data_IF_282765848556
#
_entry.id   IF_282765848556
#
_cell.length_a   1.000
_cell.length_b   1.000
_cell.length_c   1.000
_cell.angle_alpha   90.00
_cell.angle_beta   90.00
_cell.angle_gamma   90.00
#
_symmetry.space_group_name_H-M   'P 1'
#
loop_
_entity.id
_entity.type
_entity.pdbx_description
1 polymer ?
#
# COMPACT_ATOMS: atom_id res chain seq x y z
N UNK A 1 19.66 -32.37 61.36
CA UNK A 1 18.50 -32.57 61.99
C UNK A 1 17.13 -32.82 61.17
N UNK A 2 16.04 -33.95 60.68
CA UNK A 2 14.87 -34.09 60.24
C UNK A 2 14.59 -33.88 58.70
N UNK A 3 15.22 -34.46 58.30
CA UNK A 3 14.16 -35.77 57.54
C UNK A 3 12.89 -34.94 56.39
N UNK A 4 13.16 -35.62 55.28
CA UNK A 4 12.28 -36.98 54.97
C UNK A 4 13.05 -37.52 53.22
N UNK A 5 13.46 -38.61 53.54
CA UNK A 5 13.01 -39.58 52.98
C UNK A 5 13.28 -40.30 51.30
N UNK A 6 14.79 -40.85 50.62
CA UNK A 6 14.93 -42.27 50.78
C UNK A 6 13.62 -42.57 49.52
N UNK A 7 14.10 -42.41 48.28
CA UNK A 7 14.36 -43.64 47.57
C UNK A 7 13.96 -45.20 47.82
N UNK A 8 13.07 -45.89 47.14
CA UNK A 8 12.92 -47.08 46.61
C UNK A 8 12.12 -47.63 45.66
N UNK A 9 13.02 -48.55 44.80
CA UNK A 9 13.01 -49.48 44.17
C UNK A 9 11.43 -49.88 43.45
N UNK A 10 11.00 -49.84 42.30
CA UNK A 10 10.98 -50.72 41.23
C UNK A 10 10.83 -52.23 41.51
N UNK A 11 9.62 -52.47 40.83
CA UNK A 11 8.70 -53.96 40.63
C UNK A 11 7.56 -54.11 40.77
N UNK A 12 7.21 -54.10 39.67
CA UNK A 12 6.40 -54.72 38.55
C UNK A 12 5.17 -55.73 38.90
N UNK A 13 3.73 -55.30 38.87
CA UNK A 13 2.90 -56.13 37.99
C UNK A 13 2.09 -56.94 38.63
N UNK A 14 0.84 -56.26 38.61
CA UNK A 14 -0.33 -56.74 38.25
C UNK A 14 -1.79 -56.29 38.66
N UNK A 15 -2.40 -55.78 37.46
CA UNK A 15 -4.24 -55.97 37.41
C UNK A 15 -4.60 -55.25 37.97
N UNK A 16 -5.57 -53.97 36.89
CA UNK A 16 -6.70 -53.48 37.27
C UNK A 16 -6.58 -51.95 36.56
N UNK A 17 -6.73 -52.01 35.23
CA UNK A 17 -7.00 -50.86 34.08
C UNK A 17 -8.55 -50.40 34.35
N UNK A 18 -8.89 -49.50 34.74
CA UNK A 18 -9.97 -48.56 34.84
C UNK A 18 -9.33 -47.48 33.92
N UNK A 19 -10.07 -47.34 33.00
CA UNK A 19 -9.67 -45.92 32.48
C UNK A 19 -10.67 -45.07 32.75
N UNK A 20 -10.68 -44.14 33.80
CA UNK A 20 -11.00 -42.58 33.54
C UNK A 20 -11.23 -41.98 32.11
N UNK A 21 -12.37 -42.09 31.29
CA UNK A 21 -11.96 -41.29 29.76
C UNK A 21 -12.05 -39.70 30.42
N UNK A 22 -11.25 -39.54 30.49
CA UNK A 22 -10.80 -37.50 30.25
C UNK A 22 -11.53 -37.89 29.17
N UNK A 23 -12.99 -36.78 28.70
CA UNK A 23 -12.95 -36.05 27.45
C UNK A 23 -12.09 -35.68 27.06
N UNK A 24 -11.20 -36.27 25.41
CA UNK A 24 -10.60 -35.35 24.93
C UNK A 24 -10.84 -34.51 23.66
N UNK A 25 -10.95 -32.77 23.99
CA UNK A 25 -11.68 -32.51 23.10
C UNK A 25 -11.50 -33.01 21.88
N UNK A 26 -12.10 -32.66 20.53
CA UNK A 26 -12.24 -33.15 19.13
C UNK A 26 -10.77 -32.62 18.78
N UNK A 27 -10.49 -33.85 18.02
CA UNK A 27 -9.45 -33.76 16.89
C UNK A 27 -9.93 -33.38 15.58
N UNK A 28 -9.54 -32.13 15.53
CA UNK A 28 -9.73 -31.57 13.59
C UNK A 28 -9.28 -32.29 12.68
N UNK A 29 -9.64 -33.41 12.16
CA UNK A 29 -8.69 -34.20 11.14
C UNK A 29 -8.80 -32.86 9.48
N UNK A 30 -7.96 -32.61 9.72
CA UNK A 30 -7.51 -32.65 8.34
C UNK A 30 -7.70 -33.04 6.97
N UNK A 31 -8.41 -32.79 5.82
CA UNK A 31 -8.82 -34.30 5.14
C UNK A 31 -7.39 -34.07 4.12
N UNK A 32 -6.67 -34.97 4.14
CA UNK A 32 -5.78 -35.09 2.62
C UNK A 32 -6.40 -35.27 2.06
N UNK A 33 -5.80 -34.23 0.51
CA UNK A 33 -6.83 -34.27 -0.84
C UNK A 33 -5.29 -34.66 -1.51
N UNK A 34 -5.66 -35.19 -2.81
CA UNK A 34 -4.40 -35.06 -4.07
C UNK A 34 -4.42 -34.32 -4.58
N UNK A 35 -3.19 -34.17 -4.79
CA UNK A 35 -2.52 -32.71 -5.40
C UNK A 35 -2.74 -33.07 -7.38
N UNK A 36 -3.70 -33.43 -7.53
CA UNK A 36 -4.20 -33.58 -8.77
C UNK A 36 -5.35 -32.86 -8.81
N UNK A 37 -6.14 -32.75 -7.22
CA UNK A 37 -7.70 -32.44 -7.30
C UNK A 37 -7.74 -31.05 -7.04
N UNK A 38 -6.38 -30.17 -6.21
CA UNK A 38 -6.25 -28.87 -6.34
C UNK A 38 -5.91 -28.28 -7.43
N UNK A 39 -6.35 -26.62 -7.05
CA UNK A 39 -6.11 -25.34 -8.41
C UNK A 39 -4.66 -25.68 -8.86
N UNK A 40 -4.32 -25.67 -10.19
CA UNK A 40 -3.03 -26.08 -10.84
C UNK A 40 -2.33 -24.92 -10.14
N UNK A 41 -2.36 -23.82 -9.75
CA UNK A 41 -2.06 -22.41 -9.16
C UNK A 41 -0.95 -22.69 -8.02
N UNK A 42 -1.54 -23.42 -7.52
CA UNK A 42 -1.05 -24.24 -6.30
C UNK A 42 0.60 -24.59 -6.21
N UNK A 43 0.73 -25.52 -7.38
CA UNK A 43 1.75 -26.52 -8.01
C UNK A 43 2.54 -25.44 -9.02
N UNK A 44 2.12 -24.47 -9.12
CA UNK A 44 3.14 -23.17 -9.83
C UNK A 44 3.64 -22.19 -9.02
N UNK A 45 2.74 -21.89 -8.00
CA UNK A 45 3.31 -20.83 -6.88
C UNK A 45 4.58 -21.78 -5.94
N UNK A 46 4.46 -22.95 -5.84
CA UNK A 46 5.42 -23.78 -5.16
C UNK A 46 6.81 -24.03 -6.23
N UNK A 47 6.70 -24.15 -6.95
CA UNK A 47 7.71 -24.39 -8.48
C UNK A 47 8.88 -23.34 -8.63
N UNK A 48 8.15 -22.00 -8.55
CA UNK A 48 8.47 -20.40 -8.64
C UNK A 48 9.23 -20.36 -7.56
N UNK A 49 8.83 -20.55 -6.32
CA UNK A 49 9.50 -19.97 -5.31
C UNK A 49 9.98 -20.85 -4.39
N UNK A 50 9.70 -21.98 -4.22
CA UNK A 50 10.19 -22.97 -4.05
C UNK A 50 10.79 -24.13 -4.71
N UNK A 51 12.10 -23.71 -5.44
CA UNK A 51 12.39 -24.94 -6.34
C UNK A 51 13.02 -25.93 -6.02
N UNK A 52 12.91 -27.05 -6.39
CA UNK A 52 13.42 -28.25 -6.24
C UNK A 52 13.11 -28.62 -4.86
N UNK A 53 12.09 -28.23 -4.23
CA UNK A 53 10.95 -28.64 -2.89
C UNK A 53 9.62 -29.53 -4.00
N UNK A 54 9.30 -30.45 -3.36
CA UNK A 54 7.68 -30.62 -4.06
C UNK A 54 6.63 -30.53 -2.30
N UNK A 55 5.74 -30.86 -3.19
CA UNK A 55 4.65 -30.89 -2.07
C UNK A 55 4.28 -32.54 -1.69
N UNK A 56 5.10 -32.37 -0.28
CA UNK A 56 4.45 -33.55 0.35
C UNK A 56 2.99 -34.65 0.72
N UNK A 57 2.75 -33.17 1.03
CA UNK A 57 0.58 -33.38 1.96
C UNK A 57 0.47 -31.92 1.46
N UNK A 58 -0.63 -32.40 1.22
CA UNK A 58 -1.68 -31.32 1.06
C UNK A 58 -3.38 -31.69 1.63
N UNK A 59 -3.74 -30.86 2.56
CA UNK A 59 -5.04 -30.93 3.46
C UNK A 59 -6.04 -29.68 3.21
N UNK A 60 -7.09 -30.01 3.23
CA UNK A 60 -8.22 -29.44 3.45
C UNK A 60 -8.61 -28.52 4.79
N UNK A 61 -8.88 -27.21 4.21
CA UNK A 61 -8.99 -26.30 5.98
C UNK A 61 -9.94 -26.41 6.20
N UNK A 62 -11.13 -26.94 7.32
CA UNK A 62 -12.06 -26.76 7.07
C UNK A 62 -12.74 -25.75 8.52
N UNK A 63 -12.14 -24.98 8.79
CA UNK A 63 -12.28 -24.04 10.00
C UNK A 63 -12.32 -22.53 8.76
N UNK A 64 -13.10 -21.23 9.17
CA UNK A 64 -13.05 -20.52 8.94
C UNK A 64 -12.69 -20.13 6.85
N UNK A 65 -11.97 -20.23 6.78
CA UNK A 65 -11.75 -19.94 5.39
C UNK A 65 -11.33 -21.24 4.57
N UNK A 66 -12.42 -21.29 3.74
CA UNK A 66 -12.36 -22.67 3.03
C UNK A 66 -10.81 -22.84 1.80
N UNK A 67 -10.11 -23.66 2.16
CA UNK A 67 -8.49 -23.73 1.57
C UNK A 67 -7.96 -24.98 1.87
N UNK A 68 -6.32 -24.79 1.09
CA UNK A 68 -5.76 -25.74 1.09
C UNK A 68 -4.16 -24.90 2.04
N UNK A 69 -4.08 -26.19 2.80
CA UNK A 69 -2.97 -26.55 3.60
C UNK A 69 -1.87 -27.43 3.07
N UNK A 70 -0.61 -26.70 2.43
CA UNK A 70 0.62 -27.84 1.86
C UNK A 70 1.66 -27.68 2.57
N UNK A 71 2.38 -29.00 3.14
CA UNK A 71 3.28 -29.13 3.66
C UNK A 71 4.55 -29.69 2.49
N UNK A 72 5.28 -28.91 2.07
CA UNK A 72 6.56 -29.04 0.96
C UNK A 72 7.98 -29.82 1.76
N UNK A 73 8.50 -30.42 0.80
CA UNK A 73 9.61 -31.04 1.21
C UNK A 73 10.96 -30.84 1.72
N UNK A 74 10.89 -29.32 2.07
CA UNK A 74 11.70 -28.78 2.69
C UNK A 74 11.02 -28.05 3.64
N UNK A 75 10.17 -28.57 4.23
CA UNK A 75 9.20 -28.59 5.75
C UNK A 75 8.90 -26.99 5.43
N UNK A 76 8.49 -26.43 4.35
CA UNK A 76 7.96 -24.88 4.13
C UNK A 76 6.37 -26.09 4.15
N UNK A 77 5.86 -24.37 5.14
CA UNK A 77 4.60 -25.05 4.91
C UNK A 77 3.69 -23.71 3.93
N UNK A 78 2.58 -23.96 3.29
CA UNK A 78 2.21 -23.04 2.88
C UNK A 78 0.31 -23.26 2.72
N UNK A 79 -0.06 -22.05 3.15
CA UNK A 79 -2.02 -21.97 2.71
C UNK A 79 -1.98 -21.04 1.99
N UNK A 80 -3.41 -21.44 1.28
CA UNK A 80 -4.18 -21.45 -0.17
C UNK A 80 -5.56 -21.05 0.19
N UNK A 81 -6.30 -20.38 -0.50
CA UNK A 81 -7.68 -20.13 -0.77
C UNK A 81 -8.19 -21.48 -1.80
N UNK A 82 -9.52 -21.37 -1.75
CA UNK A 82 -10.13 -22.75 -2.65
C UNK A 82 -9.73 -22.61 -3.88
N UNK A 83 -9.42 -21.19 -4.78
CA UNK A 83 -9.09 -21.03 -5.76
C UNK A 83 -7.53 -21.24 -6.19
N UNK A 84 -6.70 -21.60 -5.33
CA UNK A 84 -5.53 -21.50 -5.39
C UNK A 84 -4.44 -20.33 -5.21
N UNK A 85 -4.75 -19.38 -5.00
CA UNK A 85 -4.25 -18.21 -4.29
C UNK A 85 -3.54 -17.98 -3.26
N UNK A 86 -2.25 -17.97 -2.70
CA UNK A 86 -1.31 -18.41 -1.28
C UNK A 86 -2.17 -16.93 -0.17
N UNK A 87 -1.98 -17.70 1.07
CA UNK A 87 -2.64 -16.51 1.92
C UNK A 87 -1.13 -16.50 3.17
N UNK A 88 -0.68 -17.48 3.13
CA UNK A 88 0.41 -17.87 4.34
C UNK A 88 1.58 -18.42 3.84
N UNK A 89 2.83 -18.10 4.16
CA UNK A 89 3.86 -19.28 4.27
C UNK A 89 4.63 -19.43 5.37
N UNK A 90 5.09 -20.08 5.85
CA UNK A 90 5.47 -20.58 7.34
C UNK A 90 6.94 -20.88 6.96
N UNK A 91 8.07 -20.47 7.29
CA UNK A 91 9.56 -20.81 7.46
C UNK A 91 9.93 -21.44 8.68
N UNK A 92 10.19 -22.88 9.01
CA UNK A 92 10.10 -24.06 10.01
C UNK A 92 11.78 -23.34 10.85
N UNK A 93 12.59 -23.28 10.00
CA UNK A 93 14.16 -22.54 11.15
C UNK A 93 14.81 -21.50 10.19
N UNK A 94 15.89 -20.86 10.31
CA UNK A 94 16.51 -20.17 9.84
C UNK A 94 17.03 -20.70 8.41
N UNK A 95 17.19 -21.98 8.35
CA UNK A 95 18.13 -22.63 6.71
C UNK A 95 16.95 -22.49 6.13
N UNK A 96 15.98 -21.53 5.91
CA UNK A 96 14.94 -21.30 5.04
C UNK A 96 14.88 -19.69 4.92
N UNK A 97 15.61 -18.87 5.53
CA UNK A 97 15.57 -17.86 5.75
C UNK A 97 15.85 -17.25 3.78
N UNK A 98 16.64 -17.75 3.17
CA UNK A 98 16.94 -17.57 2.14
C UNK A 98 15.82 -17.50 0.80
N UNK A 99 15.12 -18.58 1.50
CA UNK A 99 13.50 -18.08 0.34
C UNK A 99 12.89 -16.67 1.32
N UNK A 100 12.62 -16.55 2.37
CA UNK A 100 12.03 -15.71 2.99
C UNK A 100 12.61 -14.28 2.02
N UNK A 101 14.18 -14.25 2.25
CA UNK A 101 14.54 -12.96 1.44
C UNK A 101 14.24 -13.02 -0.02
N UNK A 102 14.05 -14.01 -0.92
CA UNK A 102 13.87 -14.21 -1.80
C UNK A 102 12.93 -13.50 -2.24
N UNK A 103 11.27 -14.14 -1.10
CA UNK A 103 10.04 -13.75 -1.56
C UNK A 103 9.82 -12.04 -0.89
N UNK A 104 10.73 -11.74 -0.17
CA UNK A 104 10.32 -10.30 0.73
C UNK A 104 11.26 -8.91 -0.03
N UNK A 105 12.55 -9.68 -0.61
CA UNK A 105 13.34 -8.71 -1.01
C UNK A 105 13.84 -7.66 -0.57
N UNK A 106 13.58 -6.37 -0.65
CA UNK A 106 13.37 -5.09 -0.12
C UNK A 106 13.13 -4.98 1.06
N UNK A 107 12.18 -5.56 1.64
CA UNK A 107 11.09 -5.68 2.61
C UNK A 107 12.25 -6.05 3.51
N UNK A 108 12.48 -7.36 2.92
CA UNK A 108 13.62 -8.14 3.71
C UNK A 108 14.81 -7.27 4.43
N UNK A 109 15.83 -6.67 3.38
CA UNK A 109 17.01 -5.57 3.88
C UNK A 109 16.41 -4.41 4.52
N UNK A 110 15.02 -3.98 4.46
CA UNK A 110 14.90 -2.84 5.27
C UNK A 110 14.67 -3.67 6.98
N UNK A 111 13.85 -4.78 7.00
CA UNK A 111 13.75 -5.68 8.73
C UNK A 111 15.04 -5.47 9.44
N UNK A 112 16.84 -6.11 7.98
CA UNK A 112 17.53 -6.61 8.76
C UNK A 112 18.46 -5.32 9.11
N UNK A 113 18.30 -4.49 8.09
CA UNK A 113 18.60 -2.85 8.68
C UNK A 113 18.23 -2.13 10.03
N UNK A 114 16.94 -2.11 10.24
CA UNK A 114 16.51 -1.95 11.37
C UNK A 114 16.59 -2.71 12.62
N UNK A 115 16.41 -4.23 12.73
CA UNK A 115 16.45 -4.70 13.40
C UNK A 115 17.88 -5.77 13.95
N UNK A 116 18.73 -5.90 12.70
CA UNK A 116 19.85 -6.67 12.83
C UNK A 116 19.78 -8.03 12.14
N UNK A 117 20.08 -8.76 12.66
CA UNK A 117 19.84 -10.51 12.14
C UNK A 117 18.53 -10.79 12.66
N UNK A 118 17.80 -10.91 12.04
CA UNK A 118 16.65 -11.15 12.44
C UNK A 118 16.03 -12.78 11.19
N UNK A 119 15.16 -13.57 11.79
CA UNK A 119 14.54 -14.44 10.93
C UNK A 119 13.26 -13.73 10.77
N UNK A 120 12.51 -14.52 9.53
CA UNK A 120 11.15 -13.92 9.13
C UNK A 120 10.35 -15.51 9.00
N UNK A 121 9.37 -16.17 10.16
CA UNK A 121 8.71 -17.01 10.64
C UNK A 121 7.58 -17.48 9.71
N UNK A 122 7.32 -16.24 9.34
CA UNK A 122 5.93 -16.81 8.53
C UNK A 122 6.03 -15.25 7.61
N UNK A 123 5.06 -15.06 6.56
CA UNK A 123 4.63 -14.19 5.29
C UNK A 123 3.26 -14.24 5.27
N UNK A 124 2.11 -13.70 5.64
CA UNK A 124 0.97 -13.47 5.24
C UNK A 124 0.71 -12.67 4.18
N UNK A 125 -0.25 -13.00 2.85
CA UNK A 125 -0.80 -12.22 1.82
C UNK A 125 -1.91 -11.42 2.55
N UNK A 126 -2.16 -9.79 2.49
CA UNK A 126 -2.98 -8.88 2.86
C UNK A 126 -3.36 -8.39 1.89
N UNK A 127 -4.56 -7.73 1.73
CA UNK A 127 -5.01 -7.14 0.79
C UNK A 127 -3.92 -6.11 0.12
N UNK A 128 -3.11 -5.20 1.06
CA UNK A 128 -2.53 -4.16 0.72
C UNK A 128 -1.15 -4.37 0.50
N UNK A 129 -0.72 -5.52 0.60
CA UNK A 129 0.25 -5.78 0.51
C UNK A 129 0.90 -7.25 1.52
N UNK A 130 1.84 -7.70 2.15
CA UNK A 130 2.30 -8.24 3.23
C UNK A 130 2.47 -8.16 4.62
N UNK A 131 2.29 -9.02 5.21
CA UNK A 131 2.91 -9.42 6.49
C UNK A 131 4.33 -10.30 6.55
N UNK A 132 4.93 -9.87 7.60
CA UNK A 132 6.25 -10.64 7.69
C UNK A 132 6.06 -10.71 9.20
N UNK A 133 5.48 -11.80 9.55
CA UNK A 133 5.82 -12.65 10.93
C UNK A 133 7.69 -12.88 11.40
N UNK A 134 7.78 -12.32 12.43
CA UNK A 134 9.24 -12.47 12.70
C UNK A 134 9.38 -13.66 14.05
N UNK A 135 10.77 -13.69 14.07
CA UNK A 135 10.82 -14.88 14.85
C UNK A 135 10.82 -14.55 16.59
N UNK A 136 10.76 -13.60 16.73
CA UNK A 136 10.42 -12.67 17.99
C UNK A 136 8.96 -12.41 18.22
N UNK A 137 8.42 -12.66 17.63
CA UNK A 137 6.58 -13.14 17.65
C UNK A 137 6.09 -11.42 17.07
N UNK A 138 6.65 -10.31 16.52
CA UNK A 138 6.35 -9.27 16.38
C UNK A 138 5.76 -9.31 14.70
N UNK A 139 5.13 -9.22 14.26
CA UNK A 139 4.83 -9.12 12.68
C UNK A 139 5.11 -7.47 12.10
N UNK A 140 4.98 -7.26 11.11
CA UNK A 140 5.77 -5.96 10.30
C UNK A 140 4.92 -5.96 9.06
N UNK A 141 3.94 -5.00 9.12
CA UNK A 141 2.59 -4.81 7.30
C UNK A 141 3.77 -4.03 6.61
N UNK A 142 3.76 -4.14 5.56
CA UNK A 142 3.93 -3.67 4.24
C UNK A 142 3.08 -3.97 2.93
N UNK A 143 3.31 -2.19 2.30
CA UNK A 143 2.67 -2.16 1.10
C UNK A 143 2.94 -3.10 0.11
N UNK A 144 2.57 -3.27 -1.07
CA UNK A 144 3.13 -3.39 -1.96
C UNK A 144 3.73 -3.03 -2.86
N UNK A 145 3.22 -1.65 -3.31
CA UNK A 145 3.71 -0.52 -3.77
C UNK A 145 4.67 0.17 -3.17
N UNK A 146 5.85 0.43 -3.36
CA UNK A 146 7.05 0.92 -2.70
C UNK A 146 7.75 0.15 -1.68
N UNK A 147 7.25 -0.69 -1.50
CA UNK A 147 7.77 -1.90 -0.92
C UNK A 147 7.78 -1.27 0.68
N UNK A 148 6.83 -0.36 0.81
CA UNK A 148 7.02 0.13 1.99
C UNK A 148 6.63 -0.43 3.74
N UNK A 149 6.99 0.12 4.65
CA UNK A 149 6.74 -0.41 5.72
C UNK A 149 5.52 0.29 6.32
N UNK A 150 4.30 -0.26 6.46
CA UNK A 150 3.19 0.18 7.25
C UNK A 150 3.32 0.20 8.91
N UNK A 151 4.21 -0.24 9.38
CA UNK A 151 4.35 -0.19 10.82
C UNK A 151 4.68 -1.90 11.62
N UNK A 152 3.54 -2.04 12.83
CA UNK A 152 3.51 -3.12 13.77
C UNK A 152 2.17 -3.34 13.24
N UNK A 153 1.48 -4.88 12.88
CA UNK A 153 0.43 -5.30 13.03
C UNK A 153 0.27 -5.99 14.24
N UNK A 154 -1.27 -5.91 15.01
CA UNK A 154 -1.83 -6.46 16.55
C UNK A 154 -2.99 -6.95 15.78
N UNK A 155 -3.02 -8.81 16.69
CA UNK A 155 -3.99 -9.00 17.01
C UNK A 155 -5.47 -8.18 16.90
N UNK A 156 -6.67 -7.60 16.42
CA UNK A 156 -7.39 -6.67 16.84
C UNK A 156 -7.81 -6.30 18.63
N UNK A 157 -7.88 -7.75 19.29
CA UNK A 157 -8.21 -7.54 20.71
C UNK A 157 -7.07 -6.84 21.93
N UNK A 158 -5.99 -6.90 20.93
CA UNK A 158 -4.81 -6.83 21.23
C UNK A 158 -4.49 -5.00 20.79
N UNK A 159 -4.71 -4.77 19.70
CA UNK A 159 -4.42 -3.77 19.11
C UNK A 159 -5.53 -2.73 19.62
N UNK A 160 -6.67 -2.91 19.51
CA UNK A 160 -7.95 -2.01 20.57
C UNK A 160 -7.14 -1.78 22.12
N UNK A 161 -6.44 -2.04 22.48
CA UNK A 161 -5.93 -1.98 23.78
C UNK A 161 -5.03 -0.43 23.90
N UNK A 162 -4.30 -0.17 22.74
CA UNK A 162 -3.36 0.64 22.19
C UNK A 162 -3.83 1.87 21.55
N UNK A 163 -5.60 1.60 20.98
CA UNK A 163 -5.99 3.04 20.74
C UNK A 163 -6.77 3.55 21.79
N UNK A 164 -6.85 5.26 21.73
CA UNK A 164 -7.18 6.17 22.57
C UNK A 164 -8.89 6.24 22.69
N UNK A 165 -9.55 6.52 23.45
CA UNK A 165 -10.74 6.73 23.85
C UNK A 165 -11.14 7.69 22.85
N UNK A 166 -10.21 8.46 22.41
CA UNK A 166 -10.59 9.54 20.94
C UNK A 166 -10.91 8.94 19.75
N UNK A 167 -9.99 7.68 19.57
CA UNK A 167 -9.69 7.40 17.84
C UNK A 167 -11.32 5.77 18.38
N UNK A 168 -11.40 5.30 19.33
CA UNK A 168 -13.01 4.41 19.48
C UNK A 168 -13.89 5.20 19.59
N UNK A 169 -14.18 6.33 20.01
CA UNK A 169 -15.44 7.36 20.14
C UNK A 169 -15.75 7.86 18.37
N UNK A 170 -14.38 7.97 17.60
CA UNK A 170 -14.69 8.49 15.94
C UNK A 170 -15.23 7.24 15.43
N UNK A 171 -14.42 6.24 15.39
CA UNK A 171 -15.15 4.57 15.23
C UNK A 171 -16.19 4.74 15.63
N UNK A 172 -16.57 4.51 16.59
CA UNK A 172 -18.44 4.59 17.28
C UNK A 172 -18.84 5.21 16.45
N UNK A 173 -18.70 6.61 16.06
CA UNK A 173 -19.83 7.82 15.54
C UNK A 173 -19.79 7.39 14.16
N UNK A 174 -18.72 7.05 13.25
CA UNK A 174 -18.34 7.02 12.37
C UNK A 174 -18.72 6.18 11.33
N UNK A 175 -18.49 4.91 11.81
CA UNK A 175 -19.32 3.41 11.68
C UNK A 175 -19.63 2.52 12.71
N UNK A 176 -21.15 3.27 12.89
CA UNK A 176 -21.76 2.73 13.91
C UNK A 176 -22.18 0.88 13.76
N UNK A 177 -21.81 0.05 14.74
CA UNK A 177 -22.14 -1.40 14.70
C UNK A 177 -21.65 -2.27 13.49
N UNK A 178 -20.42 -1.32 13.36
CA UNK A 178 -19.40 -2.18 12.03
C UNK A 178 -18.19 -2.78 12.94
N UNK A 179 -16.98 -3.53 12.29
CA UNK A 179 -16.18 -4.21 13.28
C UNK A 179 -14.90 -4.26 12.89
N UNK A 180 -13.93 -3.59 13.65
CA UNK A 180 -12.30 -3.58 13.37
C UNK A 180 -11.91 -4.72 12.83
N UNK A 181 -11.44 -4.90 11.77
CA UNK A 181 -10.77 -6.43 11.01
C UNK A 181 -9.25 -6.10 11.28
N UNK A 182 -8.36 -4.95 11.36
CA UNK A 182 -7.05 -5.02 11.45
C UNK A 182 -6.79 -3.71 12.10
N UNK A 183 -5.75 -3.78 12.94
CA UNK A 183 -4.75 -3.07 13.71
C UNK A 183 -3.25 -2.87 13.55
N UNK A 184 -2.76 -1.50 12.72
CA UNK A 184 -1.53 -1.01 12.30
C UNK A 184 -1.24 0.07 13.01
N UNK A 185 -0.30 -0.41 13.60
CA UNK A 185 0.68 0.86 14.64
C UNK A 185 1.89 1.42 14.16
N UNK A 186 1.73 2.50 14.06
CA UNK A 186 3.05 3.17 13.33
C UNK A 186 4.49 2.97 13.91
N UNK A 187 5.10 3.51 14.13
CA UNK A 187 6.52 3.82 14.78
C UNK A 187 7.35 4.45 14.71
N UNK A 188 7.83 5.60 15.14
CA UNK A 188 8.69 6.61 14.89
C UNK A 188 10.04 5.52 14.76
N UNK A 189 10.57 4.33 15.30
CA UNK A 189 12.02 3.58 15.21
C UNK A 189 11.61 3.34 13.71
N UNK A 190 10.58 3.19 13.30
CA UNK A 190 10.18 2.43 11.34
C UNK A 190 10.48 4.04 10.79
N UNK A 191 9.80 4.82 10.80
CA UNK A 191 9.77 6.19 10.19
C UNK A 191 9.08 6.98 11.21
N UNK A 192 9.63 8.25 11.00
CA UNK A 192 8.72 9.12 11.87
C UNK A 192 7.83 9.95 11.27
N UNK A 193 7.21 10.28 9.74
CA UNK A 193 6.20 10.31 9.30
C UNK A 193 5.13 9.51 9.23
N UNK A 194 5.10 7.79 9.14
CA UNK A 194 4.26 7.48 9.25
C UNK A 194 2.98 8.07 9.98
N UNK A 195 1.67 7.48 9.69
CA UNK A 195 0.65 7.49 10.17
C UNK A 195 0.90 6.83 11.70
N UNK A 196 0.42 7.07 12.86
CA UNK A 196 0.61 6.33 14.15
C UNK A 196 -0.22 5.33 14.28
N UNK A 197 -1.97 5.58 13.61
CA UNK A 197 -2.62 4.29 13.39
C UNK A 197 -3.15 4.05 12.29
N UNK A 198 -3.65 3.12 12.35
CA UNK A 198 -3.73 2.07 10.59
C UNK A 198 -4.92 0.79 11.54
N UNK A 199 -6.59 1.33 11.01
CA UNK A 199 -7.39 0.94 11.35
C UNK A 199 -8.63 0.54 10.16
N UNK A 200 -8.72 -0.94 10.26
CA UNK A 200 -9.72 -1.63 8.88
C UNK A 200 -10.98 -1.54 9.58
N UNK A 201 -11.53 -1.07 9.00
CA UNK A 201 -13.34 -1.19 9.63
C UNK A 201 -14.16 -2.32 8.23
N UNK A 202 -14.61 -3.82 8.27
CA UNK A 202 -15.06 -4.39 7.57
C UNK A 202 -14.16 -4.78 6.57
N UNK A 203 -12.61 -4.38 6.37
CA UNK A 203 -11.96 -4.54 5.38
C UNK A 203 -12.45 -4.17 4.24
N UNK A 204 -13.04 -3.04 4.74
CA UNK A 204 -13.59 -2.10 3.74
C UNK A 204 -12.85 -0.79 3.39
N UNK A 205 -12.89 -0.23 4.69
CA UNK A 205 -12.66 1.36 5.09
C UNK A 205 -12.08 2.00 6.00
N UNK A 206 -10.07 1.85 5.82
CA UNK A 206 -9.23 2.43 6.06
C UNK A 206 -9.71 3.68 6.61
N UNK A 207 -9.05 4.13 8.28
CA UNK A 207 -9.04 5.09 9.04
C UNK A 207 -7.28 5.39 8.86
N UNK A 208 -6.68 6.52 9.21
CA UNK A 208 -5.57 6.86 9.45
C UNK A 208 -5.70 8.31 10.50
N UNK A 209 -4.98 7.96 11.79
CA UNK A 209 -4.53 8.61 12.90
C UNK A 209 -3.31 9.29 12.68
N UNK A 210 -3.16 10.14 13.49
CA UNK A 210 -1.79 10.81 14.20
C UNK A 210 -2.07 10.50 15.69
N UNK A 211 -0.53 10.53 15.91
CA UNK A 211 0.12 10.24 17.35
C UNK A 211 -1.33 11.20 18.90
N UNK A 212 -1.98 11.98 17.85
CA UNK A 212 -3.20 13.00 19.24
C UNK A 212 -4.55 12.19 18.89
N UNK A 213 -4.76 11.41 17.66
CA UNK A 213 -5.63 10.38 17.32
C UNK A 213 -6.96 11.36 16.86
N UNK A 214 -6.49 12.19 16.47
CA UNK A 214 -6.70 12.98 15.22
C UNK A 214 -6.93 11.92 13.31
N UNK A 215 -7.92 12.11 13.54
CA UNK A 215 -8.11 11.35 12.26
C UNK A 215 -7.50 11.98 10.97
N UNK A 216 -6.65 11.78 10.01
CA UNK A 216 -5.81 12.03 9.01
C UNK A 216 -6.78 11.94 7.53
N UNK A 217 -7.45 10.67 7.53
CA UNK A 217 -7.44 9.73 6.17
C UNK A 217 -9.14 9.02 6.71
N UNK A 218 -9.60 9.19 5.79
CA UNK A 218 -10.78 8.10 5.61
C UNK A 218 -11.07 7.72 4.73
N UNK A 219 -11.48 6.29 4.10
CA UNK A 219 -10.98 6.01 2.74
C UNK A 219 -11.72 4.72 2.37
N UNK A 220 -12.92 4.16 1.84
CA UNK A 220 -13.09 3.44 1.09
C UNK A 220 -12.31 2.93 -0.49
N UNK A 221 -11.17 3.95 -0.47
CA UNK A 221 -10.78 3.30 -1.88
C UNK A 221 -9.34 2.05 -1.78
N UNK A 222 -9.65 1.56 -0.99
CA UNK A 222 -8.67 0.02 -0.72
C UNK A 222 -9.66 -0.90 -1.23
N UNK A 223 -10.84 -1.32 -1.24
CA UNK A 223 -11.45 -2.37 -2.54
C UNK A 223 -12.06 -1.73 -3.47
N UNK A 224 -12.26 -1.92 -4.45
CA UNK A 224 -12.85 -1.86 -6.36
C UNK A 224 -13.88 -3.02 -5.92
N UNK A 225 -15.10 -2.63 -5.56
CA UNK A 225 -16.46 -3.64 -5.38
C UNK A 225 -16.93 -3.31 -7.09
N UNK A 226 -17.29 -4.35 -7.48
CA UNK A 226 -18.30 -4.30 -8.39
C UNK A 226 -19.59 -3.56 -8.34
N UNK A 227 -19.50 -2.11 -9.08
CA UNK A 227 -21.05 -1.67 -8.76
C UNK A 227 -21.75 -2.05 -10.15
N UNK A 228 -23.53 -2.53 -10.26
CA UNK A 228 -23.95 -3.33 -10.83
C UNK A 228 -24.66 -2.55 -12.23
N UNK A 229 -24.67 -1.56 -12.19
CA UNK A 229 -24.80 -0.66 -13.41
C UNK A 229 -24.39 -0.17 -14.94
N UNK A 230 -22.93 -0.93 -14.77
CA UNK A 230 -22.26 -1.03 -16.36
C UNK A 230 -21.18 -1.51 -16.04
N UNK A 231 -20.82 -2.77 -14.91
CA UNK A 231 -19.40 -3.19 -15.11
C UNK A 231 -18.07 -2.78 -14.27
N UNK A 232 -18.50 -1.33 -13.80
CA UNK A 232 -17.26 -0.92 -13.92
C UNK A 232 -17.13 -0.80 -11.86
N UNK A 233 -15.41 -0.88 -11.74
CA UNK A 233 -15.42 -1.48 -10.50
C UNK A 233 -15.10 0.19 -9.94
N UNK A 234 -16.10 0.31 -8.78
CA UNK A 234 -15.88 1.52 -8.63
C UNK A 234 -15.69 1.31 -6.55
N UNK A 235 -15.02 2.22 -6.28
CA UNK A 235 -14.38 2.52 -4.41
C UNK A 235 -15.68 2.57 -3.58
N UNK A 236 -15.79 1.80 -2.52
CA UNK A 236 -17.07 2.07 -1.64
C UNK A 236 -17.58 3.50 -1.60
N UNK A 237 -18.49 3.80 -1.39
CA UNK A 237 -19.18 5.37 -0.96
C UNK A 237 -18.93 5.30 0.95
N UNK A 238 -18.48 6.63 1.39
CA UNK A 238 -17.92 6.50 2.49
C UNK A 238 -19.64 6.72 3.08
N UNK A 239 -19.84 5.86 4.78
CA UNK A 239 -21.33 5.96 5.50
C UNK A 239 -21.31 7.80 5.34
N UNK A 240 -22.66 8.00 5.52
CA UNK A 240 -23.27 9.06 5.46
C UNK A 240 -22.95 9.44 6.94
N UNK A 241 -22.76 8.84 8.27
CA UNK A 241 -22.40 8.97 9.31
C UNK A 241 -20.96 10.03 9.03
N UNK A 242 -19.81 8.92 8.54
CA UNK A 242 -18.69 9.74 8.35
C UNK A 242 -18.84 11.26 7.29
N UNK A 243 -19.67 11.29 6.76
CA UNK A 243 -20.21 12.78 6.34
C UNK A 243 -20.94 13.66 7.00
N UNK A 244 -21.40 13.18 7.55
CA UNK A 244 -22.15 14.26 8.77
C UNK A 244 -20.71 14.49 9.85
N UNK A 245 -20.00 13.96 10.24
CA UNK A 245 -18.90 14.27 10.86
C UNK A 245 -17.79 15.46 10.09
N UNK A 246 -18.33 16.05 9.07
CA UNK A 246 -17.36 16.87 8.63
C UNK A 246 -18.05 18.07 9.02
N UNK A 247 -17.06 19.38 8.69
CA UNK A 247 -17.68 20.65 9.36
C UNK A 247 -18.60 21.23 7.90
N UNK A 248 -19.53 21.70 8.56
CA UNK A 248 -20.97 22.09 8.33
C UNK A 248 -20.47 22.89 6.28
N UNK A 249 -19.20 24.17 6.86
CA UNK A 249 -18.58 24.77 5.49
C UNK A 249 -18.20 23.85 4.69
N UNK A 250 -17.12 22.63 4.92
CA UNK A 250 -16.81 22.14 3.72
C UNK A 250 -17.66 21.25 3.14
N UNK A 251 -18.93 20.82 3.66
CA UNK A 251 -20.22 19.88 3.44
C UNK A 251 -20.52 20.88 2.18
N UNK A 252 -21.10 22.41 2.79
CA UNK A 252 -21.59 23.57 1.54
C UNK A 252 -20.12 23.35 0.58
N UNK A 253 -19.65 23.76 0.76
CA UNK A 253 -18.78 23.63 -0.31
C UNK A 253 -18.74 22.69 -1.71
N UNK A 254 -18.89 21.02 -1.08
CA UNK A 254 -18.55 20.18 -1.78
C UNK A 254 -19.86 20.38 -2.46
N UNK A 255 -21.35 20.43 -1.81
CA UNK A 255 -22.19 20.26 -2.12
C UNK A 255 -22.50 21.61 -3.87
N UNK A 256 -22.34 22.46 -3.56
CA UNK A 256 -22.12 23.94 -3.92
C UNK A 256 -21.56 23.34 -5.67
N UNK A 257 -20.12 22.61 -5.18
CA UNK A 257 -19.12 22.42 -6.96
C UNK A 257 -19.54 20.97 -7.32
N UNK A 258 -19.71 20.27 -6.57
CA UNK A 258 -20.25 19.14 -7.05
C UNK A 258 -22.19 18.44 -6.50
N UNK A 259 -22.84 18.61 -6.82
CA UNK A 259 -24.05 18.26 -5.55
C UNK A 259 -24.12 17.01 -6.17
N UNK A 260 -23.78 16.53 -6.94
CA UNK A 260 -24.00 14.49 -6.70
C UNK A 260 -22.76 13.70 -6.65
N UNK A 261 -21.77 14.76 -5.51
CA UNK A 261 -20.39 13.76 -5.68
C UNK A 261 -20.54 12.14 -4.60
N UNK A 262 -20.19 11.47 -5.13
CA UNK A 262 -19.83 10.39 -4.69
C UNK A 262 -18.29 10.15 -3.74
N UNK A 263 -18.83 10.80 -2.45
CA UNK A 263 -17.36 10.54 -1.70
C UNK A 263 -16.86 8.93 -1.27
N UNK A 264 -15.59 8.82 -2.13
CA UNK A 264 -14.91 7.43 -1.43
C UNK A 264 -13.95 7.38 -0.54
N UNK A 265 -13.04 8.81 -0.61
CA UNK A 265 -12.23 9.42 0.24
C UNK A 265 -12.31 10.66 0.70
N UNK A 266 -11.91 10.58 1.82
CA UNK A 266 -11.51 12.02 2.83
C UNK A 266 -10.26 12.17 3.61
N UNK A 267 -9.09 13.10 3.04
CA UNK A 267 -8.12 13.27 3.81
C UNK A 267 -8.41 14.76 5.11
N UNK A 268 -7.47 14.76 5.52
CA UNK A 268 -6.90 16.05 6.51
C UNK A 268 -5.99 16.11 6.78
N UNK A 269 -5.34 17.74 6.24
CA UNK A 269 -4.21 17.89 6.89
C UNK A 269 -4.19 18.81 8.36
N UNK A 270 -3.17 19.18 9.01
CA UNK A 270 -2.81 19.63 10.31
C UNK A 270 -3.45 21.04 10.30
N UNK A 271 -3.65 21.80 8.73
CA UNK A 271 -4.04 23.54 8.80
C UNK A 271 -5.68 23.05 8.49
N UNK A 272 -6.11 22.01 8.89
CA UNK A 272 -7.39 22.19 7.63
C UNK A 272 -8.09 22.09 6.84
N UNK A 273 -6.93 21.61 5.52
CA UNK A 273 -7.02 20.88 4.52
C UNK A 273 -8.21 20.15 4.05
N UNK A 274 -9.13 19.87 4.03
CA UNK A 274 -9.87 18.55 3.19
C UNK A 274 -9.62 18.18 1.87
N UNK A 275 -9.39 17.05 1.62
CA UNK A 275 -9.39 16.72 0.12
C UNK A 275 -10.44 15.16 -0.10
N UNK A 276 -11.28 15.51 -0.87
CA UNK A 276 -12.52 14.17 -0.69
C UNK A 276 -12.30 13.73 -2.38
N UNK A 277 -12.33 12.86 -2.48
CA UNK A 277 -12.11 12.01 -3.94
C UNK A 277 -13.70 11.99 -4.18
N UNK A 278 -14.47 12.30 -4.90
CA UNK A 278 -15.70 12.76 -5.13
C UNK A 278 -16.27 12.12 -6.43
N UNK A 279 -15.40 11.62 -7.54
CA UNK A 279 -15.64 10.08 -8.70
C UNK A 279 -14.20 9.90 -9.09
N UNK A 280 -14.55 8.86 -9.13
CA UNK A 280 -12.92 7.93 -9.40
C UNK A 280 -11.39 9.01 -10.37
N UNK A 281 -12.17 9.90 -11.43
CA UNK A 281 -11.68 10.83 -12.02
C UNK A 281 -11.14 12.25 -11.59
N UNK A 282 -12.01 12.74 -9.92
CA UNK A 282 -12.10 14.19 -10.01
C UNK A 282 -12.20 13.87 -8.32
N UNK A 283 -11.43 14.82 -7.79
CA UNK A 283 -11.50 15.19 -6.27
C UNK A 283 -11.65 16.84 -5.93
N UNK A 284 -11.97 16.89 -4.95
CA UNK A 284 -11.96 18.49 -4.57
C UNK A 284 -11.33 18.91 -3.33
N UNK A 285 -10.50 19.97 -3.48
CA UNK A 285 -9.68 20.24 -1.89
C UNK A 285 -10.03 21.81 -1.67
N UNK A 286 -10.34 21.39 -0.59
CA UNK A 286 -10.84 22.41 0.25
C UNK A 286 -10.06 23.13 1.70
N UNK A 287 -10.01 25.17 2.29
CA UNK A 287 -9.18 25.17 2.96
C UNK A 287 -10.19 25.27 3.91
N UNK A 288 -10.51 25.13 5.21
CA UNK A 288 -11.89 25.18 5.77
C UNK A 288 -12.89 25.61 5.55
N UNK A 289 -13.68 24.69 4.39
CA UNK A 289 -14.80 25.18 3.79
C UNK A 289 -14.73 26.61 3.30
N UNK A 290 -13.57 27.57 2.79
CA UNK A 290 -13.82 29.12 2.26
C UNK A 290 -13.52 28.74 0.83
N UNK A 291 -12.45 27.96 0.41
CA UNK A 291 -11.90 28.29 -1.02
C UNK A 291 -11.66 26.64 -1.37
N UNK A 292 -12.37 26.86 -2.49
CA UNK A 292 -12.38 25.27 -3.42
C UNK A 292 -11.83 25.45 -4.65
N UNK A 293 -10.86 23.75 -4.68
CA UNK A 293 -10.52 23.61 -5.95
C UNK A 293 -11.00 22.05 -6.37
N UNK A 294 -11.61 22.04 -7.73
CA UNK A 294 -11.75 21.20 -8.44
C UNK A 294 -10.38 19.97 -8.99
N UNK A 295 -10.15 19.10 -8.42
CA UNK A 295 -9.05 18.75 -9.78
C UNK A 295 -9.71 17.71 -10.28
N UNK A 296 -9.76 17.93 -12.03
CA UNK A 296 -9.86 16.82 -12.91
C UNK A 296 -8.47 15.69 -13.37
N UNK A 297 -8.81 14.87 -12.63
CA UNK A 297 -7.92 14.07 -12.68
C UNK A 297 -7.62 13.10 -14.22
N UNK A 298 -8.72 13.39 -15.01
CA UNK A 298 -9.69 12.54 -16.50
C UNK A 298 -8.44 13.93 -17.16
N UNK A 299 -8.10 14.97 -17.25
CA UNK A 299 -7.44 15.76 -18.29
C UNK A 299 -5.72 15.62 -18.36
N UNK A 300 -5.42 14.92 -16.79
CA UNK A 300 -4.24 14.40 -16.67
C UNK A 300 -4.04 13.02 -17.70
N UNK A 301 -4.96 12.17 -17.16
CA UNK A 301 -4.71 11.37 -18.05
C UNK A 301 -5.32 10.78 -19.23
N UNK A 302 -5.78 11.99 -19.59
CA UNK A 302 -5.48 12.15 -21.40
C UNK A 302 -4.33 13.15 -21.90
N UNK A 303 -3.94 14.13 -21.38
CA UNK A 303 -2.65 13.88 -21.57
C UNK A 303 -1.82 13.48 -21.48
N UNK A 304 -1.54 12.65 -20.48
CA UNK A 304 -0.47 11.41 -20.58
C UNK A 304 -0.64 10.39 -21.20
N UNK A 305 -2.11 9.73 -21.68
CA UNK A 305 -2.49 8.93 -22.91
C UNK A 305 -1.22 8.79 -24.11
N UNK A 306 -1.23 10.16 -24.54
CA UNK A 306 -0.42 10.43 -25.40
C UNK A 306 1.24 9.48 -25.83
N UNK A 307 1.06 9.41 -24.37
CA UNK A 307 2.83 9.27 -24.50
C UNK A 307 3.35 7.85 -23.87
N UNK A 308 2.27 7.72 -22.60
CA UNK A 308 2.29 6.40 -21.77
C UNK A 308 1.06 5.41 -22.12
N UNK A 309 0.94 4.32 -21.95
CA UNK A 309 0.01 2.83 -22.12
C UNK A 309 -0.39 2.73 -20.66
N UNK A 310 0.05 3.19 -19.72
CA UNK A 310 -0.51 1.80 -18.14
C UNK A 310 -0.47 3.79 -17.62
N UNK A 311 -1.17 4.66 -17.94
CA UNK A 311 -1.75 5.65 -16.99
C UNK A 311 -2.24 5.76 -15.67
N UNK A 312 -3.19 4.43 -15.91
CA UNK A 312 -3.64 4.21 -14.56
C UNK A 312 -3.24 3.91 -13.59
N UNK A 313 -1.68 3.73 -13.58
CA UNK A 313 -1.22 3.64 -11.85
C UNK A 313 -0.47 4.55 -11.82
N UNK A 314 -0.80 6.08 -11.78
CA UNK A 314 -0.35 6.64 -11.69
C UNK A 314 -0.81 7.46 -10.08
N UNK A 315 0.70 8.29 -9.29
CA UNK A 315 0.15 8.50 -7.85
C UNK A 315 -0.04 10.08 -7.89
N UNK A 316 -1.28 10.50 -7.41
CA UNK A 316 -1.46 11.94 -7.90
C UNK A 316 -1.45 12.81 -7.18
N UNK A 317 -0.68 14.45 -6.40
CA UNK A 317 -0.68 14.87 -4.99
C UNK A 317 -0.71 16.59 -5.43
N UNK A 318 -1.28 17.51 -4.86
CA UNK A 318 -1.61 18.80 -5.09
C UNK A 318 -0.77 19.84 -3.87
N UNK A 319 -0.20 20.97 -4.44
CA UNK A 319 -0.19 21.94 -3.35
C UNK A 319 -1.64 22.81 -2.58
N UNK A 320 -1.40 22.99 -1.67
CA UNK A 320 -2.48 23.74 -0.73
C UNK A 320 -2.83 25.38 -1.13
N UNK A 321 -1.94 25.50 -2.25
CA UNK A 321 -2.59 26.96 -2.57
C UNK A 321 -4.11 27.11 -3.58
N UNK A 322 -5.00 26.92 -3.32
CA UNK A 322 -6.13 27.02 -4.15
C UNK A 322 -6.33 28.63 -4.77
N UNK A 323 -5.43 29.54 -4.43
CA UNK A 323 -5.18 30.18 -5.83
C UNK A 323 -4.60 30.16 -7.04
N UNK A 324 -3.25 29.46 -6.43
CA UNK A 324 -2.47 28.95 -7.85
C UNK A 324 -1.86 27.86 -6.91
N UNK A 325 -3.33 26.52 -7.59
CA UNK A 325 -3.31 25.11 -7.19
C UNK A 325 -2.45 24.47 -8.59
N UNK A 326 -1.14 23.58 -8.13
CA UNK A 326 -0.15 23.05 -8.67
C UNK A 326 -0.48 21.17 -7.95
N UNK A 327 -0.47 20.35 -9.17
CA UNK A 327 -1.07 19.40 -9.48
C UNK A 327 0.35 18.11 -9.48
N UNK A 328 0.76 17.39 -9.26
CA UNK A 328 1.98 16.62 -9.35
C UNK A 328 1.26 15.69 -9.65
N UNK A 329 2.02 14.76 -10.49
CA UNK A 329 1.85 13.34 -10.94
C UNK A 329 2.98 12.34 -10.88
N UNK A 330 3.15 11.12 -10.57
CA UNK A 330 4.32 10.37 -10.78
C UNK A 330 3.76 9.36 -11.30
N UNK A 331 4.38 8.96 -11.87
CA UNK A 331 4.29 7.59 -12.86
C UNK A 331 4.80 6.29 -12.28
N UNK A 332 4.77 5.05 -12.23
CA UNK A 332 5.72 4.04 -11.82
C UNK A 332 6.81 3.91 -12.52
N UNK A 333 7.29 4.17 -13.91
CA UNK A 333 8.54 4.08 -14.53
C UNK A 333 9.18 5.39 -13.87
N UNK A 334 8.98 5.54 -13.11
CA UNK A 334 9.66 7.12 -12.54
C UNK A 334 9.94 8.36 -13.03
N UNK A 335 8.55 8.35 -14.10
CA UNK A 335 8.46 9.89 -14.86
C UNK A 335 7.70 10.56 -13.64
N UNK A 336 7.82 12.22 -13.59
CA UNK A 336 6.99 12.82 -12.95
C UNK A 336 6.63 14.29 -13.63
N UNK A 337 5.61 14.67 -13.12
CA UNK A 337 5.02 15.82 -13.72
C UNK A 337 4.28 16.57 -13.03
N UNK A 338 4.44 17.89 -13.57
CA UNK A 338 3.82 19.60 -12.81
C UNK A 338 3.13 20.29 -13.38
N UNK A 339 1.32 19.93 -12.75
CA UNK A 339 1.02 20.93 -13.78
C UNK A 339 -0.01 22.38 -12.94
N UNK A 340 -0.58 23.39 -13.86
CA UNK A 340 -0.99 24.45 -12.90
C UNK A 340 -2.31 24.27 -12.85
N UNK A 341 -3.23 24.97 -12.47
CA UNK A 341 -4.72 24.81 -12.21
C UNK A 341 -5.22 24.41 -13.59
N UNK A 342 -5.15 25.14 -14.96
CA UNK A 342 -5.30 24.93 -16.13
C UNK A 342 -4.99 23.84 -16.79
N UNK A 343 -4.77 22.76 -16.04
CA UNK A 343 -3.99 21.62 -16.26
C UNK A 343 -2.74 21.83 -17.35
N UNK A 344 -1.98 23.15 -17.76
CA UNK A 344 -0.79 23.14 -18.50
C UNK A 344 -0.25 22.74 -18.11
N UNK A 345 1.32 21.50 -18.41
CA UNK A 345 2.10 21.10 -17.74
C UNK A 345 3.16 22.50 -16.98
N UNK A 346 4.02 22.30 -16.12
CA UNK A 346 4.56 23.41 -15.73
C UNK A 346 6.46 22.57 -15.92
N UNK A 347 6.44 21.41 -15.55
CA UNK A 347 7.59 20.37 -15.63
C UNK A 347 7.13 19.15 -16.05
N UNK A 348 8.12 18.68 -16.56
CA UNK A 348 8.16 16.76 -16.89
C UNK A 348 9.15 16.47 -16.81
N UNK A 349 9.53 15.73 -15.91
CA UNK A 349 11.35 15.37 -15.09
C UNK A 349 10.72 13.37 -15.54
N UNK A 350 11.94 13.06 -16.26
CA UNK A 350 12.19 11.53 -16.60
C UNK A 350 12.51 10.34 -15.48
N UNK A 351 12.69 11.45 -13.99
CA UNK A 351 13.25 10.44 -13.14
C UNK A 351 14.67 9.87 -13.71
N UNK A 352 15.52 10.63 -14.12
CA UNK A 352 16.99 10.01 -14.10
C UNK A 352 16.93 9.64 -15.79
N UNK A 353 15.69 9.20 -16.65
CA UNK A 353 16.01 8.54 -18.14
C UNK A 353 15.70 9.53 -19.06
N UNK A 354 15.57 9.37 -20.36
CA UNK A 354 15.61 10.22 -21.38
C UNK A 354 14.16 10.63 -21.40
N UNK A 355 13.73 11.76 -22.23
CA UNK A 355 12.41 11.72 -22.82
C UNK A 355 12.14 10.86 -24.16
N UNK A 356 11.58 10.40 -24.29
CA UNK A 356 11.19 9.58 -25.46
C UNK A 356 10.79 11.00 -26.74
N UNK A 357 11.17 10.45 -27.84
CA UNK A 357 10.95 11.13 -29.13
C UNK A 357 9.76 11.60 -29.26
N UNK A 358 8.64 11.40 -28.75
CA UNK A 358 7.23 11.71 -28.96
C UNK A 358 7.10 12.95 -28.17
N UNK A 359 7.60 13.09 -27.35
CA UNK A 359 7.96 13.90 -26.36
C UNK A 359 8.50 15.31 -26.78
N UNK A 360 9.59 15.10 -27.31
CA UNK A 360 9.87 16.43 -27.83
C UNK A 360 9.24 17.06 -28.84
N UNK A 361 8.41 17.20 -29.40
CA UNK A 361 7.01 18.26 -29.97
C UNK A 361 6.69 19.05 -28.74
N UNK A 362 6.75 18.74 -27.36
CA UNK A 362 6.38 19.80 -26.28
C UNK A 362 6.83 20.70 -26.51
N UNK A 363 8.35 21.06 -26.99
CA UNK A 363 9.03 21.82 -26.94
C UNK A 363 9.63 22.76 -28.06
N UNK A 364 9.40 24.27 -27.84
CA UNK A 364 9.63 24.63 -28.93
C UNK A 364 10.58 24.54 -29.95
N UNK A 365 10.59 24.37 -31.46
CA UNK A 365 11.13 24.06 -32.50
C UNK A 365 12.78 24.94 -32.05
N UNK A 366 12.94 26.17 -31.77
CA UNK A 366 14.20 26.67 -31.78
C UNK A 366 15.13 25.56 -30.33
N UNK A 367 14.97 25.23 -29.34
CA UNK A 367 15.58 24.43 -28.44
C UNK A 367 15.44 22.92 -29.24
N UNK A 368 14.74 22.08 -30.02
CA UNK A 368 15.04 20.92 -30.71
C UNK A 368 16.00 21.39 -31.07
N UNK A 369 16.10 22.31 -32.39
CA UNK A 369 16.98 22.62 -33.23
C UNK A 369 18.60 22.71 -32.56
N UNK A 370 18.82 23.73 -31.51
CA UNK A 370 19.70 23.98 -30.74
C UNK A 370 20.29 22.56 -29.87
N UNK A 371 19.22 21.73 -29.39
CA UNK A 371 19.77 20.26 -29.18
C UNK A 371 20.31 19.42 -29.80
N UNK A 372 20.06 19.62 -31.14
CA UNK A 372 20.28 18.48 -32.44
C UNK A 372 22.00 18.93 -32.90
N UNK A 373 21.92 20.33 -32.83
CA UNK A 373 23.29 20.66 -33.26
C UNK A 373 24.47 20.73 -32.42
N UNK A 374 24.46 20.78 -30.97
CA UNK A 374 24.95 20.89 -29.34
C UNK A 374 25.52 19.89 -29.15
N UNK A 375 24.53 19.36 -28.67
CA UNK A 375 24.79 17.57 -28.17
C UNK A 375 23.48 16.42 -28.27
N UNK A 376 23.18 16.35 -29.69
CA UNK A 376 22.27 15.47 -30.32
C UNK A 376 22.35 13.87 -29.48
N UNK A 377 23.73 13.72 -29.38
CA UNK A 377 24.27 12.03 -28.56
C UNK A 377 23.76 12.30 -27.28
N UNK A 378 23.52 13.26 -26.58
CA UNK A 378 23.07 13.21 -24.84
C UNK A 378 21.75 13.47 -24.84
N UNK A 379 20.57 12.70 -24.20
CA UNK A 379 19.35 13.02 -24.16
C UNK A 379 18.84 13.79 -22.83
N UNK A 380 17.81 14.44 -23.57
CA UNK A 380 16.93 15.73 -22.56
C UNK A 380 16.10 14.50 -21.12
N UNK A 381 16.70 14.87 -19.76
CA UNK A 381 15.81 14.22 -18.97
C UNK A 381 15.01 15.29 -18.16
N UNK A 382 14.92 16.52 -18.30
CA UNK A 382 13.87 17.17 -17.03
C UNK A 382 13.86 18.48 -17.86
N UNK A 383 12.24 19.11 -18.30
CA UNK A 383 12.09 20.70 -18.61
C UNK A 383 11.44 21.20 -17.85
N UNK A 384 11.76 22.16 -17.00
CA UNK A 384 11.00 22.83 -16.64
C UNK A 384 10.82 24.22 -16.88
N UNK A 385 9.53 24.73 -16.82
CA UNK A 385 8.63 25.87 -17.75
C UNK A 385 8.34 26.96 -16.06
N UNK A 386 9.33 27.99 -15.65
CA UNK A 386 9.13 28.79 -15.32
C UNK A 386 9.61 30.26 -15.92
N UNK A 387 8.89 31.23 -15.04
CA UNK A 387 8.76 32.52 -15.63
C UNK A 387 8.55 33.02 -16.98
N UNK A 388 7.86 31.93 -17.69
CA UNK A 388 7.80 32.31 -19.08
C UNK A 388 8.86 31.63 -19.84
N UNK A 389 10.59 30.83 -19.15
CA UNK A 389 11.54 30.27 -19.66
C UNK A 389 11.29 28.79 -19.52
N UNK A 390 12.26 28.45 -20.70
CA UNK A 390 12.60 26.87 -20.74
C UNK A 390 14.01 26.55 -19.81
N UNK A 391 14.24 25.62 -18.49
CA UNK A 391 15.05 25.09 -18.11
C UNK A 391 15.18 23.74 -18.31
N UNK A 392 16.07 22.98 -19.09
CA UNK A 392 16.53 22.39 -19.95
C UNK A 392 17.88 21.35 -18.99
N UNK A 393 17.38 20.25 -18.88
CA UNK A 393 18.09 19.22 -18.14
C UNK A 393 18.70 18.04 -19.18
N UNK A 394 20.25 17.61 -19.28
CA UNK A 394 20.71 16.52 -19.95
C UNK A 394 21.02 15.85 -18.98
N UNK A 395 21.01 14.63 -19.61
CA UNK A 395 21.73 13.20 -18.84
C UNK A 395 23.12 13.37 -18.03
N UNK A 396 23.94 13.72 -18.96
CA UNK A 396 25.86 14.50 -18.63
C UNK A 396 25.10 15.40 -17.27
N UNK A 397 24.23 15.81 -17.02
CA UNK A 397 24.00 16.79 -16.05
C UNK A 397 24.31 18.41 -16.65
N UNK A 398 24.57 18.30 -18.12
CA UNK A 398 24.20 20.16 -18.66
C UNK A 398 23.29 20.36 -18.60
N UNK A 399 23.00 22.01 -17.92
CA UNK A 399 21.89 22.91 -17.90
C UNK A 399 21.36 24.25 -18.73
N UNK A 400 20.38 24.07 -19.35
CA UNK A 400 20.18 25.01 -20.26
C UNK A 400 18.95 25.71 -20.20
N UNK A 401 19.06 27.37 -20.39
CA UNK A 401 18.25 28.02 -20.17
C UNK A 401 17.93 28.75 -21.45
N UNK A 402 16.57 28.67 -21.89
CA UNK A 402 16.03 29.09 -23.19
C UNK A 402 14.46 30.18 -22.83
N UNK A 403 14.37 30.89 -23.71
CA UNK A 403 13.15 31.83 -23.48
C UNK A 403 11.84 31.34 -23.93
N UNK A 404 10.98 32.22 -24.05
CA UNK A 404 9.40 31.48 -24.47
C UNK A 404 9.41 31.20 -25.84
N UNK A 405 9.95 31.66 -26.53
CA UNK A 405 10.57 31.32 -27.72
C UNK A 405 11.59 30.26 -28.32
N UNK A 406 12.52 29.55 -27.64
CA UNK A 406 12.69 28.49 -27.49
C UNK A 406 14.51 29.17 -27.94
N UNK A 407 14.55 30.55 -28.15
CA UNK A 407 16.30 31.11 -27.76
C UNK A 407 16.93 30.72 -26.69
N UNK A 408 17.92 30.43 -26.83
CA UNK A 408 19.17 29.95 -26.26
C UNK A 408 19.72 31.26 -25.63
N UNK A 409 19.29 30.98 -23.87
CA UNK A 409 19.99 32.22 -22.95
C UNK A 409 21.53 32.19 -22.66
N UNK A 410 21.46 30.82 -21.62
CA UNK A 410 23.37 30.66 -21.41
C UNK A 410 23.16 28.78 -20.72
N UNK A 411 24.00 28.96 -20.26
CA UNK A 411 24.37 27.32 -19.99
C UNK A 411 24.52 28.10 -18.58
N UNK A 412 23.57 27.20 -17.67
CA UNK A 412 23.10 27.27 -16.52
C UNK A 412 24.25 26.81 -15.12
N UNK A 413 25.43 26.17 -15.79
CA UNK A 413 26.81 25.32 -15.07
C UNK A 413 27.52 26.21 -15.67
N UNK A 414 27.91 27.31 -16.73
CA UNK A 414 29.01 28.08 -16.62
C UNK A 414 28.20 29.27 -15.77
N UNK A 415 28.79 29.83 -14.80
CA UNK A 415 28.57 30.54 -14.23
C UNK A 415 28.26 32.22 -14.39
#
# INVERSE_FOLDING_TARGET
MKKLFCICYLFLVLCGTFPWITSCSGDDVEEVVSVQDVPSDISLFVSAWFPGAMIEQISRINEGERGYHALLSNNVEVDFTNEGSWTKVCFPNAGMQIFARKFLGEMYDFMEAKFGEISVSAIYAIKEGLTAGLSDGRKLAFQHYENRCLGYEYPVEVGEEYLSEKIKNYILQAFPGREITRIIIGSEQLNPSMPAYRVWIDDTYLLLFDKEGEWTLVSGEFDRTVVEENGELLFPELPQTVIDLLPQKVMEQIWDSEPNARITSVSRDQKDYYTLQVHPTKAISTYGGEKTFVIQISRIQEFLKNYFTEVYQMKISWNYDCNNPLVSVALPNGFSFLFDGDYEWLRINGGGQIWPDSMLPLLPSGIISYWKNTAADVGITDVDRREGNYHVLLIDGTRWLFNSYGVFIKDENAG
#
